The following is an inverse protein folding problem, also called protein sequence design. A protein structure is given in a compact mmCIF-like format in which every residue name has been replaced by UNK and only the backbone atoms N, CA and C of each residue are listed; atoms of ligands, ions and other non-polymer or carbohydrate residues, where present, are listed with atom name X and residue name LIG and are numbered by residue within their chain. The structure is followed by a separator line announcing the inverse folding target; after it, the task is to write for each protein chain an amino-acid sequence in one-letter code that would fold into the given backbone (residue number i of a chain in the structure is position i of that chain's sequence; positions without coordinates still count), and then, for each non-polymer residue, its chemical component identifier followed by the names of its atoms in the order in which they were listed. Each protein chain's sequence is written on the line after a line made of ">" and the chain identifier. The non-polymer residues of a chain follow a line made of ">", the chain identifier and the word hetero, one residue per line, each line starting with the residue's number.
data_IF_938315025762
#
_entry.id   IF_938315025762
#
_cell.length_a   1.000
_cell.length_b   1.000
_cell.length_c   1.000
_cell.angle_alpha   90.00
_cell.angle_beta   90.00
_cell.angle_gamma   90.00
#
_symmetry.space_group_name_H-M   'P 1'
#
loop_
_entity.id
_entity.type
_entity.pdbx_description
1 polymer ?
#
# COMPACT_ATOMS: atom_id res chain seq x y z
N UNK A 1 10.73 -7.99 22.60
CA UNK A 1 10.04 -9.16 22.59
C UNK A 1 9.19 -8.20 21.37
N UNK A 2 8.86 -8.36 19.87
CA UNK A 2 7.69 -8.51 19.50
C UNK A 2 6.70 -9.10 19.95
N UNK A 3 5.71 -8.35 20.90
CA UNK A 3 4.05 -8.27 20.85
C UNK A 3 3.77 -9.66 19.95
N UNK A 4 2.75 -10.67 19.91
CA UNK A 4 2.26 -11.48 18.85
C UNK A 4 1.27 -10.32 19.06
N UNK A 5 0.72 -10.00 17.68
CA UNK A 5 -0.02 -9.10 17.44
C UNK A 5 -0.94 -10.49 16.71
N UNK A 6 -1.73 -10.47 17.42
CA UNK A 6 -3.09 -11.41 16.65
C UNK A 6 -3.89 -10.88 15.72
N UNK A 7 -3.35 -11.11 14.32
CA UNK A 7 -4.07 -10.32 13.57
C UNK A 7 -5.46 -11.45 12.76
N UNK A 8 -6.35 -10.95 12.82
CA UNK A 8 -7.63 -11.64 11.61
C UNK A 8 -7.29 -11.98 10.67
N UNK A 9 -7.41 -12.57 10.44
CA UNK A 9 -7.15 -13.03 8.79
C UNK A 9 -8.37 -13.73 8.21
N UNK A 10 -8.53 -13.56 6.62
CA UNK A 10 -9.37 -13.88 5.83
C UNK A 10 -8.97 -14.91 4.95
N UNK A 11 -9.96 -15.75 4.02
CA UNK A 11 -9.28 -16.58 3.31
C UNK A 11 -9.96 -15.69 1.78
N UNK A 12 -9.52 -15.45 0.75
CA UNK A 12 -10.21 -14.79 -0.19
C UNK A 12 -9.86 -15.48 -1.53
N UNK A 13 -10.74 -15.08 -2.45
CA UNK A 13 -10.49 -15.89 -4.29
C UNK A 13 -9.36 -14.42 -4.78
N UNK A 14 -8.78 -15.08 -5.50
CA UNK A 14 -8.00 -13.80 -5.91
C UNK A 14 -8.19 -12.44 -6.45
N UNK A 15 -7.80 -11.66 -5.70
CA UNK A 15 -8.39 -10.34 -6.28
C UNK A 15 -8.21 -9.55 -7.69
N UNK A 16 -8.01 -10.25 -8.81
CA UNK A 16 -7.77 -10.06 -9.77
C UNK A 16 -8.78 -10.47 -10.78
N UNK A 17 -8.87 -11.72 -10.66
CA UNK A 17 -9.79 -12.82 -11.55
C UNK A 17 -11.25 -13.12 -10.62
N UNK A 18 -10.93 -13.16 -9.49
CA UNK A 18 -12.53 -13.84 -8.83
C UNK A 18 -12.54 -15.34 -8.55
N UNK A 19 -10.79 -16.23 -9.18
CA UNK A 19 -10.72 -18.03 -9.08
C UNK A 19 -10.56 -18.13 -7.61
N UNK A 20 -10.58 -19.01 -6.89
CA UNK A 20 -9.86 -19.34 -5.94
C UNK A 20 -8.65 -20.73 -5.80
N UNK A 21 -8.77 -20.98 -6.95
CA UNK A 21 -7.78 -21.62 -7.09
C UNK A 21 -5.92 -21.03 -7.14
N UNK A 22 -5.65 -21.73 -6.09
CA UNK A 22 -3.74 -21.03 -6.16
C UNK A 22 -2.74 -22.28 -5.61
N UNK A 23 -1.34 -21.33 -6.12
CA UNK A 23 -0.24 -22.36 -5.44
C UNK A 23 0.27 -21.50 -4.38
N UNK A 24 0.74 -22.44 -3.25
CA UNK A 24 1.76 -21.47 -2.38
C UNK A 24 3.06 -21.42 -3.32
N UNK A 25 3.31 -20.02 -2.85
CA UNK A 25 4.87 -19.81 -3.36
C UNK A 25 6.30 -19.40 -1.93
N UNK A 26 5.51 -19.10 -1.26
CA UNK A 26 6.54 -18.63 0.05
C UNK A 26 5.38 -18.18 1.51
N UNK A 27 5.96 -18.81 2.63
CA UNK A 27 5.39 -18.54 4.03
C UNK A 27 6.71 -18.08 4.43
N UNK A 28 6.08 -16.93 5.61
CA UNK A 28 6.62 -16.37 6.46
C UNK A 28 6.24 -15.99 7.70
N UNK A 29 5.82 -16.86 8.80
CA UNK A 29 5.12 -17.08 9.75
C UNK A 29 3.40 -17.65 9.50
N UNK A 30 3.09 -16.54 9.84
CA UNK A 30 1.18 -16.57 9.68
C UNK A 30 0.88 -15.88 8.35
N UNK A 31 2.06 -15.67 7.80
CA UNK A 31 1.40 -15.16 6.10
C UNK A 31 2.45 -15.88 5.18
N UNK A 32 1.57 -16.26 3.78
CA UNK A 32 1.62 -17.06 3.12
C UNK A 32 1.20 -16.31 1.63
N UNK A 33 2.66 -16.11 1.19
CA UNK A 33 2.01 -15.61 -0.48
C UNK A 33 1.61 -17.10 -1.63
N UNK A 34 1.02 -16.76 -2.32
CA UNK A 34 0.13 -17.71 -3.01
C UNK A 34 0.03 -16.76 -4.20
N UNK A 35 0.00 -17.91 -5.62
CA UNK A 35 0.13 -17.50 -7.22
C UNK A 35 -1.31 -18.27 -7.02
N UNK A 36 -2.42 -17.06 -7.70
CA UNK A 36 -3.29 -17.46 -8.53
C UNK A 36 -3.49 -18.86 -9.71
N UNK A 37 -3.67 -20.01 -9.83
CA UNK A 37 -3.55 -20.85 -10.67
C UNK A 37 -4.10 -20.13 -12.36
N UNK A 38 -5.14 -19.13 -12.38
CA UNK A 38 -5.72 -18.85 -13.10
C UNK A 38 -4.97 -17.60 -14.15
N UNK A 39 -4.96 -16.45 -13.59
CA UNK A 39 -4.56 -15.19 -13.75
C UNK A 39 -2.89 -15.07 -13.33
N UNK A 40 -2.24 -15.60 -12.66
CA UNK A 40 -0.53 -15.90 -12.27
C UNK A 40 -0.44 -14.79 -11.02
N UNK A 41 -1.87 -13.76 -10.59
CA UNK A 41 -1.53 -12.91 -9.48
C UNK A 41 -0.70 -13.16 -8.45
N UNK A 42 -0.09 -12.84 -7.33
CA UNK A 42 0.83 -13.06 -6.18
C UNK A 42 0.22 -12.26 -5.32
N UNK A 43 -0.33 -12.73 -4.52
CA UNK A 43 -1.51 -12.04 -3.28
C UNK A 43 -1.05 -12.70 -2.29
N UNK A 44 -1.34 -11.86 -0.86
CA UNK A 44 -1.44 -12.79 0.19
C UNK A 44 -2.68 -13.42 0.28
N UNK A 45 -2.78 -14.96 0.79
CA UNK A 45 -4.35 -15.71 1.02
C UNK A 45 -3.42 -17.27 2.09
N UNK A 46 -4.29 -16.46 3.66
CA UNK A 46 -4.79 -15.84 4.09
C UNK A 46 -4.57 -14.42 4.19
N UNK A 47 -5.34 -13.32 3.79
CA UNK A 47 -4.75 -11.77 4.14
C UNK A 47 -5.33 -11.31 5.21
N UNK A 48 -5.00 -10.54 6.54
CA UNK A 48 -5.79 -9.62 6.80
C UNK A 48 -6.64 -9.11 6.86
N UNK A 49 -7.84 -9.37 7.66
CA UNK A 49 -9.64 -8.36 7.33
C UNK A 49 -9.46 -6.92 7.15
N UNK A 50 -10.48 -6.27 6.37
CA UNK A 50 -10.02 -4.75 6.38
C UNK A 50 -9.56 -4.27 7.95
N UNK A 51 -10.40 -4.42 8.86
CA UNK A 51 -10.45 -4.34 9.89
C UNK A 51 -9.15 -4.43 10.66
N UNK A 52 -8.48 -5.49 10.02
CA UNK A 52 -7.23 -5.85 10.95
C UNK A 52 -6.46 -4.40 10.18
N UNK A 53 -6.25 -4.56 8.85
CA UNK A 53 -5.52 -3.30 8.08
C UNK A 53 -6.02 -2.22 8.18
N UNK A 54 -6.88 -1.63 8.82
CA UNK A 54 -7.48 -0.50 9.04
C UNK A 54 -6.75 0.05 11.05
N UNK A 55 -6.81 -1.09 11.64
CA UNK A 55 -6.14 -0.69 12.82
C UNK A 55 -4.73 -0.88 12.99
N UNK A 56 -3.99 -1.13 12.16
CA UNK A 56 -2.54 -0.90 11.55
C UNK A 56 -1.96 -0.06 10.69
N UNK A 57 -3.31 0.44 9.94
CA UNK A 57 -3.01 1.95 8.83
C UNK A 57 -3.30 3.38 10.09
N UNK A 58 -3.74 3.16 11.58
CA UNK A 58 -3.70 3.81 12.14
C UNK A 58 -2.64 4.74 13.01
N UNK A 59 -1.44 3.63 13.28
CA UNK A 59 0.08 3.81 13.55
C UNK A 59 0.88 3.57 12.92
N UNK A 60 0.53 3.47 11.33
CA UNK A 60 1.57 3.18 10.27
C UNK A 60 2.49 4.66 10.10
N UNK A 61 1.94 5.64 9.97
CA UNK A 61 2.95 6.94 9.34
C UNK A 61 3.60 7.42 10.75
N UNK A 62 4.95 7.47 11.31
CA UNK A 62 5.57 7.93 12.49
C UNK A 62 5.27 9.48 12.89
N UNK A 63 5.03 9.59 13.53
CA UNK A 63 4.62 11.36 14.02
C UNK A 63 5.97 12.64 14.49
N UNK A 64 6.92 11.75 14.56
CA UNK A 64 8.43 12.03 15.36
C UNK A 64 8.58 13.19 13.62
N UNK A 65 9.44 14.43 14.12
CA UNK A 65 9.27 15.31 12.99
C UNK A 65 10.61 14.81 12.26
N UNK A 66 11.24 14.31 12.86
CA UNK A 66 12.94 13.44 12.11
C UNK A 66 12.37 12.58 11.05
N UNK A 67 11.04 11.65 11.21
CA UNK A 67 10.79 10.41 10.23
C UNK A 67 9.82 10.84 9.38
N UNK A 68 9.13 11.99 9.99
CA UNK A 68 8.11 12.80 9.00
C UNK A 68 9.05 13.40 8.03
N UNK A 69 10.31 14.04 7.89
CA UNK A 69 10.92 14.93 7.27
C UNK A 69 12.00 14.31 6.37
N UNK A 70 12.59 12.84 6.76
CA UNK A 70 13.55 12.08 6.35
C UNK A 70 12.05 11.24 5.17
N UNK A 71 11.01 11.05 5.56
CA UNK A 71 10.36 10.07 4.60
C UNK A 71 10.04 11.23 3.38
N UNK A 72 10.08 12.61 3.54
CA UNK A 72 9.89 13.94 2.41
C UNK A 72 10.46 13.40 2.17
N UNK A 73 12.05 13.71 1.57
CA UNK A 73 13.35 13.38 1.28
C UNK A 73 13.24 12.40 0.50
N UNK A 74 12.80 11.01 0.84
CA UNK A 74 13.22 9.60 0.26
C UNK A 74 11.88 9.90 -1.31
N UNK A 75 10.77 10.64 -0.68
CA UNK A 75 9.80 11.12 -1.53
C UNK A 75 10.19 11.53 -3.07
N UNK A 76 10.50 12.87 -2.44
CA UNK A 76 10.43 14.07 -3.33
C UNK A 76 10.74 13.55 -4.90
N UNK A 77 11.84 12.74 -5.00
CA UNK A 77 12.40 12.15 -6.43
C UNK A 77 11.04 11.81 -7.06
N UNK A 78 10.50 10.85 -6.28
CA UNK A 78 8.93 10.11 -6.82
C UNK A 78 7.79 11.41 -7.08
N UNK A 79 7.71 12.08 -6.28
CA UNK A 79 6.97 13.54 -6.34
C UNK A 79 7.10 13.70 -7.47
N UNK A 80 8.20 14.47 -7.67
CA UNK A 80 8.51 15.18 -9.24
C UNK A 80 8.60 14.60 -10.59
N UNK A 81 8.74 13.07 -10.70
CA UNK A 81 8.84 12.21 -11.50
C UNK A 81 7.19 12.08 -11.74
N UNK A 82 5.87 11.95 -11.10
CA UNK A 82 4.98 11.83 -10.83
C UNK A 82 4.12 13.20 -11.19
N UNK A 83 4.60 14.53 -10.49
CA UNK A 83 4.54 15.85 -11.59
C UNK A 83 4.38 16.14 -12.55
N UNK A 84 5.44 15.61 -12.68
CA UNK A 84 6.25 15.64 -14.60
C UNK A 84 5.31 15.24 -15.58
N UNK A 85 4.86 13.62 -15.15
CA UNK A 85 4.20 13.30 -15.45
C UNK A 85 2.77 13.40 -16.02
N UNK A 86 2.15 14.32 -14.67
CA UNK A 86 0.81 14.54 -14.89
C UNK A 86 0.89 15.93 -16.13
N UNK A 87 1.61 16.85 -15.43
CA UNK A 87 1.52 17.98 -15.90
C UNK A 87 2.22 18.28 -17.70
N UNK A 88 2.78 17.35 -18.05
CA UNK A 88 2.94 16.75 -19.36
C UNK A 88 1.75 16.29 -20.09
N UNK A 89 0.51 15.58 -19.50
CA UNK A 89 -0.82 15.82 -19.80
C UNK A 89 -2.34 16.59 -19.56
N UNK A 90 -1.79 17.54 -18.24
CA UNK A 90 -2.67 18.40 -17.97
C UNK A 90 -2.02 19.32 -17.14
N UNK A 91 -1.55 20.33 -17.02
CA UNK A 91 -1.03 21.48 -16.13
C UNK A 91 -1.89 22.21 -15.19
N UNK A 92 -3.27 21.93 -15.11
CA UNK A 92 -4.12 22.77 -14.32
C UNK A 92 -5.39 22.01 -14.50
N UNK A 93 -5.84 21.58 -12.91
CA UNK A 93 -7.50 20.82 -12.41
C UNK A 93 -7.20 20.25 -11.33
N UNK A 94 -8.57 19.79 -10.89
CA UNK A 94 -8.35 18.44 -10.14
C UNK A 94 -7.59 17.86 -9.72
N UNK A 95 -6.91 17.64 -8.63
CA UNK A 95 -5.78 16.32 -8.31
C UNK A 95 -6.49 15.66 -7.19
N UNK A 96 -6.91 13.99 -7.66
CA UNK A 96 -6.96 12.93 -6.67
C UNK A 96 -5.94 12.02 -6.24
N UNK A 97 -5.29 12.21 -5.34
CA UNK A 97 -4.68 11.22 -4.38
C UNK A 97 -4.82 10.26 -3.47
N UNK A 98 -4.87 8.57 -3.77
CA UNK A 98 -5.30 7.64 -3.53
C UNK A 98 -3.98 7.17 -2.51
N UNK A 99 -4.06 7.54 -1.03
CA UNK A 99 -3.37 6.70 -0.10
C UNK A 99 -2.38 8.42 0.24
N UNK A 100 -2.47 9.42 0.09
CA UNK A 100 -1.63 10.42 0.15
C UNK A 100 -0.64 10.77 1.71
N UNK A 101 -0.55 9.45 2.23
CA UNK A 101 -0.01 9.60 3.39
C UNK A 101 0.13 11.23 3.91
N UNK A 102 1.45 11.79 4.66
CA UNK A 102 1.58 13.10 4.72
C UNK A 102 0.90 14.34 4.12
N UNK A 103 0.37 14.08 2.99
CA UNK A 103 0.12 14.93 1.78
C UNK A 103 0.96 15.75 1.31
N UNK A 104 2.25 15.57 1.09
CA UNK A 104 3.23 16.27 0.84
C UNK A 104 2.94 16.35 -1.01
N UNK A 105 2.72 15.08 -1.62
CA UNK A 105 2.74 15.43 -2.60
C UNK A 105 1.29 16.22 -3.14
N UNK A 106 0.40 16.42 -2.59
CA UNK A 106 -0.60 16.74 -2.92
C UNK A 106 -0.02 18.77 -2.54
N UNK A 107 0.79 18.99 -1.55
CA UNK A 107 0.90 20.20 -1.19
C UNK A 107 1.98 20.45 -2.58
N UNK A 108 2.90 20.00 -3.17
CA UNK A 108 3.61 20.25 -4.22
C UNK A 108 3.18 20.29 -5.42
N UNK A 109 1.67 19.67 -5.58
CA UNK A 109 1.25 19.77 -6.81
C UNK A 109 0.01 20.93 -6.71
N UNK A 110 0.00 21.55 -5.61
CA UNK A 110 -0.96 22.94 -5.63
C UNK A 110 -0.83 24.03 -5.65
N UNK A 111 0.38 24.24 -5.83
CA UNK A 111 1.13 25.58 -6.17
C UNK A 111 1.51 25.61 -8.08
#
# INVERSE_FOLDING_TARGET
>A
MREKIDIEMEDIACPICGKAEYRLLHKEGEFQMVRCASCQFIYLNPRPTGEAILRFYQGYLPEDESSIEAWKKMMQSIFQKAANLIERHKKNGRLLDIGAGYGFFLSDMKE
#
